data_IF_282847255108
#
_entry.id   IF_282847255108
#
_cell.length_a   1.000
_cell.length_b   1.000
_cell.length_c   1.000
_cell.angle_alpha   90.00
_cell.angle_beta   90.00
_cell.angle_gamma   90.00
#
_symmetry.space_group_name_H-M   'P 1'
#
loop_
_entity.id
_entity.type
_entity.pdbx_description
1 polymer ?
#
# COMPACT_ATOMS: atom_id res chain seq x y z
N UNK A 1 5.04 1.04 23.41
CA UNK A 1 6.97 0.66 22.90
C UNK A 1 7.00 -0.31 23.78
N UNK A 2 7.26 -1.70 23.28
CA UNK A 2 8.09 -2.30 23.54
C UNK A 2 8.64 -3.30 22.99
N UNK A 3 9.90 -3.21 22.49
CA UNK A 3 10.43 -4.11 21.29
C UNK A 3 10.35 -5.45 21.50
N UNK A 4 10.08 -6.27 21.09
CA UNK A 4 10.95 -8.05 21.45
C UNK A 4 12.04 -8.43 21.43
N UNK A 5 12.60 -7.76 22.48
CA UNK A 5 13.81 -7.95 22.75
C UNK A 5 13.89 -9.75 23.46
N UNK A 6 14.99 -10.33 23.03
CA UNK A 6 14.75 -12.05 23.98
C UNK A 6 14.86 -11.50 25.32
N UNK A 7 14.28 -11.52 26.47
CA UNK A 7 14.22 -11.49 27.80
C UNK A 7 15.08 -12.92 28.09
N UNK A 8 16.48 -13.26 28.62
CA UNK A 8 17.14 -14.62 29.15
C UNK A 8 17.37 -15.96 28.18
N UNK A 9 18.33 -15.98 27.90
CA UNK A 9 18.76 -17.37 27.52
C UNK A 9 18.77 -18.00 28.72
N UNK A 10 17.74 -18.66 28.91
CA UNK A 10 18.11 -19.90 30.21
C UNK A 10 19.27 -20.68 29.84
N UNK A 11 20.19 -21.70 30.72
CA UNK A 11 21.13 -22.52 30.23
C UNK A 11 20.85 -23.73 29.19
N UNK A 12 19.75 -24.03 28.83
CA UNK A 12 18.94 -24.87 27.86
C UNK A 12 18.57 -24.37 26.71
N UNK A 13 18.79 -23.19 25.95
CA UNK A 13 18.97 -22.66 24.29
C UNK A 13 17.22 -22.64 24.26
N UNK A 14 16.59 -22.22 25.28
CA UNK A 14 15.09 -21.82 25.11
C UNK A 14 14.98 -20.17 24.70
N UNK A 15 14.34 -19.82 23.33
CA UNK A 15 13.67 -18.17 23.41
C UNK A 15 12.46 -18.64 24.15
N UNK A 16 12.47 -17.39 25.28
CA UNK A 16 10.66 -17.00 25.11
C UNK A 16 10.51 -16.14 25.28
N UNK A 17 9.34 -16.20 24.21
CA UNK A 17 8.02 -14.84 23.67
C UNK A 17 7.09 -15.42 24.46
N UNK A 18 6.90 -13.80 25.45
CA UNK A 18 6.02 -13.64 26.50
C UNK A 18 5.21 -12.53 26.04
N UNK A 19 3.32 -12.72 25.86
CA UNK A 19 2.59 -12.04 25.62
C UNK A 19 2.03 -10.59 26.83
N UNK A 20 2.61 -11.34 27.58
CA UNK A 20 2.14 -10.66 29.47
C UNK A 20 3.08 -11.76 30.31
N UNK A 21 2.93 -11.14 31.46
CA UNK A 21 3.69 -11.85 32.20
C UNK A 21 3.62 -13.11 33.19
N UNK A 22 1.96 -13.43 32.57
CA UNK A 22 1.14 -14.72 32.87
C UNK A 22 1.28 -15.57 31.93
N UNK A 23 1.18 -15.66 30.64
CA UNK A 23 1.32 -16.47 29.33
C UNK A 23 2.70 -16.57 28.73
N UNK A 24 3.84 -17.20 28.64
CA UNK A 24 4.80 -18.21 28.56
C UNK A 24 4.58 -19.16 27.61
N UNK A 25 4.47 -18.68 26.88
CA UNK A 25 4.59 -20.36 25.77
C UNK A 25 5.64 -20.67 25.54
N UNK A 26 6.18 -21.81 25.92
CA UNK A 26 7.68 -22.68 26.02
C UNK A 26 7.27 -23.07 24.57
N UNK A 27 8.06 -22.24 23.20
CA UNK A 27 8.66 -23.08 22.68
C UNK A 27 9.91 -23.16 22.35
N UNK A 28 10.54 -24.45 21.35
CA UNK A 28 11.79 -24.68 21.34
C UNK A 28 12.71 -23.53 20.47
N UNK A 29 13.77 -22.40 20.81
CA UNK A 29 14.30 -21.66 19.92
C UNK A 29 14.50 -21.68 18.49
N UNK A 30 14.66 -23.86 18.20
CA UNK A 30 14.50 -23.56 16.85
C UNK A 30 13.44 -23.53 15.82
N UNK A 31 11.81 -23.26 16.69
CA UNK A 31 11.26 -23.02 15.54
C UNK A 31 11.25 -21.36 15.48
N UNK A 32 11.70 -20.80 16.27
CA UNK A 32 11.59 -18.90 16.15
C UNK A 32 13.24 -18.59 14.76
N UNK A 33 14.00 -19.34 15.16
CA UNK A 33 15.17 -19.20 14.40
C UNK A 33 14.88 -20.34 12.91
N UNK A 34 13.52 -21.43 12.93
CA UNK A 34 13.76 -21.87 11.49
C UNK A 34 12.69 -20.89 10.44
N UNK A 35 11.52 -20.34 11.48
CA UNK A 35 10.39 -19.12 11.49
C UNK A 35 11.54 -18.10 10.79
N UNK A 36 12.06 -17.56 11.53
CA UNK A 36 12.75 -16.46 10.76
C UNK A 36 13.76 -16.58 9.60
N UNK A 37 14.24 -17.60 9.50
CA UNK A 37 15.18 -18.49 8.21
C UNK A 37 14.12 -18.66 7.25
N UNK A 38 13.26 -18.70 7.44
CA UNK A 38 12.40 -18.88 6.51
C UNK A 38 11.40 -17.62 5.65
N UNK A 39 11.42 -16.70 6.72
CA UNK A 39 10.95 -15.42 6.18
C UNK A 39 12.16 -14.85 5.70
N UNK A 40 13.64 -14.79 5.85
CA UNK A 40 14.28 -14.21 5.26
C UNK A 40 14.52 -15.23 3.68
N UNK A 41 14.45 -16.23 3.58
CA UNK A 41 14.68 -16.98 2.72
C UNK A 41 13.90 -16.55 1.67
N UNK A 42 12.23 -16.35 2.12
CA UNK A 42 11.18 -16.00 1.00
C UNK A 42 11.65 -14.21 0.99
N UNK A 43 12.01 -13.21 1.25
CA UNK A 43 12.27 -12.09 1.62
C UNK A 43 13.42 -12.11 0.41
N UNK A 44 14.40 -12.89 0.74
CA UNK A 44 15.66 -12.77 -0.39
C UNK A 44 15.23 -12.84 -1.67
N UNK A 45 14.22 -14.46 -1.78
CA UNK A 45 13.76 -14.94 -3.21
C UNK A 45 13.12 -13.63 -3.54
N UNK A 46 11.86 -13.01 -3.08
CA UNK A 46 11.06 -11.71 -3.61
C UNK A 46 11.99 -10.37 -3.73
N UNK A 47 12.77 -10.25 -2.78
CA UNK A 47 14.05 -8.85 -3.53
C UNK A 47 14.53 -9.66 -4.67
N UNK A 48 15.35 -11.10 -4.83
CA UNK A 48 15.77 -11.06 -5.81
C UNK A 48 15.07 -11.05 -7.31
N UNK A 49 14.03 -12.03 -6.91
CA UNK A 49 13.07 -11.64 -8.05
C UNK A 49 12.98 -10.83 -8.61
N UNK A 50 12.34 -9.46 -7.60
CA UNK A 50 12.14 -8.52 -7.79
C UNK A 50 13.36 -7.53 -8.58
N UNK A 51 14.35 -7.77 -8.29
CA UNK A 51 15.87 -7.44 -9.03
C UNK A 51 15.71 -7.86 -10.64
N UNK A 52 15.75 -9.38 -10.73
CA UNK A 52 15.81 -9.70 -11.72
C UNK A 52 14.62 -8.90 -13.04
N UNK A 53 13.70 -8.53 -12.11
CA UNK A 53 12.31 -8.38 -13.17
C UNK A 53 12.84 -7.15 -13.12
N UNK A 54 12.94 -6.00 -12.46
CA UNK A 54 13.84 -4.45 -12.46
C UNK A 54 14.91 -4.54 -13.57
N UNK A 55 15.96 -5.15 -13.41
CA UNK A 55 16.94 -5.20 -14.07
C UNK A 55 16.45 -5.87 -15.94
N UNK A 56 15.75 -6.56 -15.75
CA UNK A 56 15.27 -7.02 -17.02
C UNK A 56 14.56 -5.54 -18.20
N UNK A 57 13.61 -5.29 -17.01
CA UNK A 57 12.65 -3.97 -17.39
C UNK A 57 13.59 -2.44 -17.92
N UNK A 58 14.16 -2.63 -17.14
CA UNK A 58 15.29 -1.45 -17.17
C UNK A 58 16.43 -1.40 -18.88
N UNK A 59 16.98 -3.07 -19.10
CA UNK A 59 17.36 -3.52 -20.10
C UNK A 59 16.47 -2.86 -21.34
N UNK A 60 15.22 -3.58 -20.84
CA UNK A 60 14.32 -3.33 -22.24
C UNK A 60 14.10 -1.90 -22.52
N UNK A 61 13.84 -0.94 -21.18
CA UNK A 61 14.01 0.78 -21.40
C UNK A 61 15.47 1.03 -21.75
N UNK A 62 16.38 0.13 -22.51
CA UNK A 62 17.69 1.14 -23.15
C UNK A 62 18.11 1.88 -21.87
N UNK A 63 17.97 2.31 -20.59
CA UNK A 63 18.22 2.91 -19.48
C UNK A 63 17.86 3.95 -19.31
N UNK A 64 16.87 4.48 -20.59
CA UNK A 64 16.04 5.76 -20.69
C UNK A 64 14.64 5.50 -19.18
N UNK A 65 14.62 6.76 -18.55
CA UNK A 65 13.01 6.80 -17.41
C UNK A 65 11.83 6.91 -18.47
N UNK A 66 11.07 6.72 -18.33
CA UNK A 66 9.73 7.06 -18.56
C UNK A 66 9.89 8.40 -18.94
N UNK A 67 9.43 8.80 -19.85
CA UNK A 67 8.95 10.38 -20.36
C UNK A 67 7.79 10.35 -20.05
N UNK A 68 7.07 11.35 -18.93
CA UNK A 68 5.77 11.40 -19.54
C UNK A 68 5.34 12.70 -19.95
N UNK A 69 4.47 13.22 -20.31
CA UNK A 69 4.13 14.55 -20.94
C UNK A 69 2.52 14.85 -20.15
N UNK A 70 2.46 15.88 -20.14
CA UNK A 70 0.93 16.84 -19.55
C UNK A 70 -0.42 15.98 -20.15
N UNK A 71 -0.08 15.50 -21.30
CA UNK A 71 -1.27 14.80 -21.69
C UNK A 71 -1.51 13.92 -20.80
N UNK A 72 -0.40 13.11 -20.49
CA UNK A 72 -0.33 11.90 -19.57
C UNK A 72 -0.85 11.81 -18.21
N UNK A 73 -0.41 12.53 -17.51
CA UNK A 73 -1.13 13.20 -16.51
C UNK A 73 -1.11 14.65 -15.87
N UNK A 74 -1.46 15.36 -16.47
CA UNK A 74 -1.88 17.00 -16.23
C UNK A 74 -1.93 17.33 -14.29
N UNK A 75 -2.23 16.36 -13.93
CA UNK A 75 -2.45 17.04 -12.19
C UNK A 75 -0.55 17.31 -12.28
N UNK A 76 0.11 15.92 -12.49
CA UNK A 76 1.63 16.03 -12.12
C UNK A 76 2.37 17.24 -12.75
N UNK A 77 1.73 18.28 -14.08
CA UNK A 77 2.38 19.22 -14.41
C UNK A 77 1.92 20.60 -14.24
N UNK A 78 0.95 20.47 -13.49
CA UNK A 78 0.31 21.98 -13.07
C UNK A 78 1.17 22.73 -12.40
N UNK A 79 1.35 23.58 -12.67
CA UNK A 79 2.59 24.84 -11.47
C UNK A 79 1.84 25.29 -10.16
N UNK A 80 0.66 25.21 -9.92
CA UNK A 80 0.13 25.82 -8.18
C UNK A 80 0.08 23.89 -7.57
N UNK A 81 1.57 23.65 -6.80
CA UNK A 81 1.41 23.00 -5.65
C UNK A 81 0.24 22.72 -4.76
N UNK A 82 -1.11 23.32 -4.61
CA UNK A 82 -2.43 23.21 -4.11
C UNK A 82 -2.76 22.34 -5.19
N UNK A 83 -2.75 22.90 -6.41
CA UNK A 83 -4.05 21.63 -7.33
C UNK A 83 -3.24 20.28 -7.37
N UNK A 84 -1.82 20.21 -7.58
CA UNK A 84 -1.63 18.83 -7.64
C UNK A 84 -1.71 17.88 -6.18
N UNK A 85 -1.76 18.77 -5.36
CA UNK A 85 -1.97 17.85 -4.02
C UNK A 85 -3.36 17.63 -3.67
N UNK A 86 -4.54 18.66 -3.97
CA UNK A 86 -5.50 18.47 -4.22
C UNK A 86 -6.53 17.14 -4.91
N UNK A 87 -5.83 17.39 -5.81
CA UNK A 87 -5.97 16.52 -7.36
C UNK A 87 -5.45 14.88 -6.98
N UNK A 88 -4.23 14.70 -6.17
CA UNK A 88 -3.45 13.57 -5.98
C UNK A 88 -4.29 12.81 -4.57
N UNK A 89 -4.87 14.24 -3.82
CA UNK A 89 -5.51 13.41 -2.73
C UNK A 89 -7.09 12.70 -3.16
N UNK A 90 -7.58 13.61 -4.38
CA UNK A 90 -9.20 13.06 -4.91
C UNK A 90 -8.47 11.87 -5.83
N UNK A 91 -7.57 11.47 -6.60
CA UNK A 91 -7.43 10.20 -7.36
C UNK A 91 -7.94 8.81 -6.82
N UNK A 92 -7.37 8.62 -5.16
CA UNK A 92 -7.97 7.75 -4.61
C UNK A 92 -8.52 6.98 -4.24
N UNK A 93 -9.59 8.29 -4.17
CA UNK A 93 -11.10 8.16 -3.79
C UNK A 93 -11.77 8.02 -4.95
N UNK A 94 -11.47 8.29 -5.82
CA UNK A 94 -11.82 7.89 -7.22
C UNK A 94 -11.54 6.72 -7.93
N UNK A 95 -10.37 5.90 -7.91
CA UNK A 95 -10.18 4.73 -7.83
C UNK A 95 -10.84 3.58 -7.06
N UNK A 96 -10.80 4.11 -5.61
CA UNK A 96 -11.99 3.46 -5.18
C UNK A 96 -13.63 3.32 -5.19
N UNK A 97 -13.70 3.82 -5.63
CA UNK A 97 -15.14 4.81 -6.16
C UNK A 97 -15.13 3.50 -7.44
N UNK A 98 -14.53 3.76 -8.45
CA UNK A 98 -14.48 2.67 -9.46
C UNK A 98 -14.30 0.98 -9.09
N UNK A 99 -13.94 1.16 -8.10
CA UNK A 99 -14.33 -0.90 -7.60
C UNK A 99 -15.19 -0.46 -7.52
N UNK A 100 -16.00 0.14 -5.96
CA UNK A 100 -17.11 -0.03 -5.96
C UNK A 100 -17.97 -0.20 -6.75
N UNK A 101 -18.19 1.06 -8.00
CA UNK A 101 -19.14 1.25 -9.07
C UNK A 101 -18.57 1.86 -10.17
N UNK A 102 -18.17 0.54 -11.26
CA UNK A 102 -17.64 0.80 -12.54
C UNK A 102 -18.43 1.58 -13.32
N UNK A 103 -19.22 2.33 -13.50
CA UNK A 103 -20.28 2.85 -14.20
C UNK A 103 -19.59 3.86 -15.62
N UNK A 104 -18.54 4.80 -15.15
CA UNK A 104 -18.00 5.66 -15.83
C UNK A 104 -16.37 5.43 -16.32
N UNK A 105 -16.51 4.23 -16.68
CA UNK A 105 -15.42 3.76 -17.35
C UNK A 105 -14.45 4.84 -18.69
N UNK A 106 -13.61 5.25 -18.98
CA UNK A 106 -13.13 5.33 -20.01
C UNK A 106 -11.78 4.21 -21.00
N UNK A 107 -11.72 4.08 -21.96
CA UNK A 107 -10.33 3.75 -22.29
C UNK A 107 -9.38 4.33 -22.02
N UNK A 108 -9.14 5.27 -21.39
CA UNK A 108 -8.02 5.99 -21.08
C UNK A 108 -7.94 7.21 -20.17
N UNK A 109 -7.79 7.19 -19.03
CA UNK A 109 -7.75 8.43 -18.35
C UNK A 109 -6.55 9.76 -18.26
N UNK A 110 -6.29 10.16 -20.05
CA UNK A 110 -5.29 11.03 -20.00
C UNK A 110 -6.49 12.20 -20.67
N UNK A 111 -5.25 13.15 -21.04
CA UNK A 111 -5.81 14.37 -21.67
C UNK A 111 -6.69 15.23 -20.64
N UNK A 112 -6.97 15.39 -19.54
CA UNK A 112 -7.22 15.74 -18.33
C UNK A 112 -8.91 15.34 -17.93
N UNK A 113 -9.18 14.61 -18.91
CA UNK A 113 -10.19 13.85 -18.48
C UNK A 113 -11.18 13.53 -16.77
N UNK A 114 -10.41 13.03 -16.26
CA UNK A 114 -10.25 13.93 -14.81
C UNK A 114 -9.75 15.60 -14.32
N UNK A 115 -10.94 16.22 -14.15
CA UNK A 115 -10.56 17.66 -14.46
C UNK A 115 -10.13 18.13 -12.88
N UNK A 116 -8.59 18.42 -13.12
CA UNK A 116 -7.77 19.62 -12.50
C UNK A 116 -8.85 19.90 -10.71
N UNK A 117 -8.45 19.56 -9.88
CA UNK A 117 -9.01 20.05 -8.38
C UNK A 117 -8.48 21.62 -7.91
N UNK A 118 -8.79 22.82 -8.27
CA UNK A 118 -8.18 23.94 -8.18
C UNK A 118 -8.43 24.68 -6.82
N UNK A 119 -9.16 24.31 -6.23
CA UNK A 119 -9.15 24.98 -5.01
C UNK A 119 -10.36 24.01 -3.56
N UNK A 120 -9.81 24.29 -2.14
CA UNK A 120 -10.04 23.86 -1.21
C UNK A 120 -12.05 23.87 -1.15
N UNK A 121 -12.29 24.98 -1.76
CA UNK A 121 -14.00 24.32 -1.60
C UNK A 121 -14.49 23.89 -2.91
N UNK A 122 -14.01 23.04 -3.99
CA UNK A 122 -14.40 22.02 -4.43
C UNK A 122 -15.39 21.04 -3.97
N UNK A 123 -16.49 20.55 -4.08
CA UNK A 123 -17.17 19.42 -3.75
C UNK A 123 -16.27 17.88 -3.44
N UNK A 124 -15.48 17.97 -4.50
CA UNK A 124 -14.50 16.58 -5.33
C UNK A 124 -13.65 16.70 -3.22
N UNK A 125 -13.31 17.89 -2.84
CA UNK A 125 -12.29 17.62 -1.37
C UNK A 125 -13.32 16.84 -0.43
N UNK A 126 -14.61 16.96 -0.73
CA UNK A 126 -15.57 15.59 0.53
C UNK A 126 -15.31 14.47 0.47
N UNK A 127 -15.31 13.86 -1.29
CA UNK A 127 -14.88 12.76 -1.17
C UNK A 127 -13.79 12.38 -0.68
N UNK A 128 -12.50 13.06 -0.89
CA UNK A 128 -11.38 12.86 -0.62
C UNK A 128 -11.44 12.30 1.13
N UNK A 129 -11.97 13.84 1.35
CA UNK A 129 -12.07 13.26 3.10
C UNK A 129 -12.67 12.46 3.15
N UNK A 130 -13.70 11.99 3.25
CA UNK A 130 -14.69 10.64 3.55
C UNK A 130 -13.74 9.32 2.90
N UNK A 131 -13.12 8.97 1.91
CA UNK A 131 -11.96 8.15 2.02
C UNK A 131 -11.03 8.26 2.81
N UNK A 132 -10.33 9.51 2.99
CA UNK A 132 -9.68 9.14 4.00
C UNK A 132 -9.83 9.05 5.70
N UNK A 133 -10.78 9.85 5.70
CA UNK A 133 -11.59 9.22 7.11
C UNK A 133 -11.81 7.99 7.52
N UNK A 134 -12.54 7.56 6.59
CA UNK A 134 -13.21 5.90 6.70
C UNK A 134 -11.86 5.19 6.27
N UNK A 135 -10.81 5.23 5.96
CA UNK A 135 -9.03 4.73 5.92
C UNK A 135 -8.36 4.80 7.13
N UNK A 136 -8.75 6.29 8.03
CA UNK A 136 -8.27 6.24 8.65
C UNK A 136 -8.61 5.41 10.36
N UNK A 137 -9.97 5.36 10.39
CA UNK A 137 -10.97 4.73 10.71
C UNK A 137 -10.53 3.37 10.99
N UNK A 138 -10.65 2.56 9.98
CA UNK A 138 -9.93 0.74 9.61
C UNK A 138 -8.68 0.82 10.17
N UNK A 139 -8.05 1.68 10.14
CA UNK A 139 -6.66 1.65 10.30
C UNK A 139 -6.75 1.68 11.58
N UNK A 140 -7.33 2.69 12.11
CA UNK A 140 -6.98 2.88 13.73
C UNK A 140 -7.79 1.39 14.55
N UNK A 141 -8.67 1.30 13.88
CA UNK A 141 -9.60 0.28 14.50
C UNK A 141 -8.77 -1.35 14.34
N UNK A 142 -8.16 -1.51 12.66
CA UNK A 142 -7.35 -2.24 12.94
C UNK A 142 -6.13 -2.28 13.67
N UNK A 143 -5.53 -1.59 13.90
CA UNK A 143 -4.53 -1.73 15.45
C UNK A 143 -5.00 -1.61 17.26
N UNK A 144 -6.00 -1.47 17.16
CA UNK A 144 -6.81 -1.16 18.53
C UNK A 144 -7.55 -2.55 18.60
N UNK A 145 -7.95 -3.90 17.61
CA UNK A 145 -8.47 -4.76 17.65
C UNK A 145 -7.28 -5.49 18.82
N UNK A 146 -7.74 -5.97 19.74
CA UNK A 146 -7.20 -6.48 20.86
C UNK A 146 -7.27 -8.31 20.66
N UNK A 147 -6.34 -9.60 20.96
CA UNK A 147 -6.78 -10.65 20.74
C UNK A 147 -8.15 -11.00 21.83
N UNK A 148 -8.76 -11.74 21.06
CA UNK A 148 -10.09 -12.52 22.20
C UNK A 148 -10.23 -13.90 22.31
N UNK A 149 -9.62 -14.12 23.34
CA UNK A 149 -10.22 -15.76 23.29
C UNK A 149 -8.64 -16.42 22.42
N UNK A 150 -7.66 -15.89 22.35
CA UNK A 150 -6.26 -16.39 21.67
C UNK A 150 -6.26 -16.13 20.10
N UNK A 151 -7.87 -15.25 19.79
CA UNK A 151 -7.96 -15.52 18.04
C UNK A 151 -7.46 -13.76 18.10
N UNK A 152 -6.52 -13.81 17.12
CA UNK A 152 -6.04 -12.36 16.58
C UNK A 152 -6.97 -11.58 15.07
N UNK A 153 -8.14 -11.63 15.53
CA UNK A 153 -9.03 -11.28 14.14
C UNK A 153 -8.67 -9.66 13.17
N UNK A 154 -7.57 -8.91 14.54
CA UNK A 154 -6.67 -7.91 14.12
C UNK A 154 -5.70 -7.99 12.73
N UNK A 155 -5.27 -9.26 12.95
CA UNK A 155 -3.80 -10.09 11.79
C UNK A 155 -4.93 -10.02 10.69
N UNK A 156 -5.65 -10.24 10.02
CA UNK A 156 -6.26 -10.39 8.36
C UNK A 156 -6.44 -9.15 8.21
N UNK A 157 -7.15 -8.51 9.39
CA UNK A 157 -7.10 -6.69 8.69
C UNK A 157 -6.46 -5.50 8.28
N UNK A 158 -5.18 -5.77 9.19
CA UNK A 158 -4.02 -5.37 8.88
C UNK A 158 -3.24 -6.13 7.86
N UNK A 159 -3.20 -7.30 7.07
CA UNK A 159 -2.66 -7.87 6.49
C UNK A 159 -3.32 -7.61 4.83
N UNK A 160 -5.00 -7.48 5.35
CA UNK A 160 -5.53 -6.94 3.76
C UNK A 160 -4.84 -5.31 3.85
N UNK A 161 -4.91 -4.92 4.58
CA UNK A 161 -4.72 -3.12 4.97
C UNK A 161 -3.82 -3.38 3.58
N UNK A 162 -2.31 -3.73 4.55
CA UNK A 162 -1.00 -3.55 3.97
C UNK A 162 -1.08 -4.39 2.25
N UNK A 163 -2.00 -5.40 1.83
CA UNK A 163 -1.85 -5.80 0.46
C UNK A 163 -2.73 -4.31 -0.47
N UNK A 164 -3.59 -3.59 0.39
CA UNK A 164 -4.20 -2.84 -0.43
C UNK A 164 -3.20 -1.47 -0.94
N UNK A 165 -2.45 -0.58 0.66
CA UNK A 165 -1.60 0.06 0.25
C UNK A 165 -0.39 -0.05 -0.01
N UNK A 166 0.25 -0.72 0.07
CA UNK A 166 1.29 -1.33 0.04
C UNK A 166 1.93 -1.61 -2.33
N UNK A 167 0.64 -2.04 -2.74
CA UNK A 167 0.76 -1.98 -4.37
C UNK A 167 0.37 -0.56 -4.48
N UNK A 168 -0.47 0.03 -4.09
CA UNK A 168 -0.72 1.53 -4.62
C UNK A 168 0.30 2.71 -4.26
N UNK A 169 1.57 2.72 -3.43
CA UNK A 169 2.26 3.32 -3.23
C UNK A 169 3.20 4.04 -4.48
N UNK A 170 3.79 3.09 -5.13
CA UNK A 170 4.18 3.53 -6.17
C UNK A 170 3.26 3.92 -7.63
N UNK A 171 2.13 3.96 -7.27
CA UNK A 171 1.13 4.74 -8.14
C UNK A 171 0.85 5.83 -7.78
N UNK A 172 1.02 6.55 -6.63
CA UNK A 172 0.28 7.69 -6.14
C UNK A 172 1.13 9.15 -6.06
N UNK A 173 2.32 9.05 -6.88
CA UNK A 173 3.02 9.70 -7.63
C UNK A 173 4.17 10.30 -6.48
N UNK A 174 3.76 10.02 -5.59
CA UNK A 174 4.98 10.34 -4.24
C UNK A 174 6.67 10.46 -4.41
N UNK A 175 7.22 9.38 -5.08
CA UNK A 175 8.13 8.77 -5.21
C UNK A 175 8.88 9.05 -6.48
N UNK A 176 7.88 8.87 -7.75
CA UNK A 176 8.14 9.22 -9.25
C UNK A 176 7.05 9.71 -9.84
N UNK A 177 7.23 10.34 -10.66
CA UNK A 177 6.07 11.00 -11.81
C UNK A 177 5.58 9.67 -12.09
N UNK A 178 4.50 9.31 -12.45
CA UNK A 178 3.82 8.33 -13.21
C UNK A 178 2.74 9.10 -13.78
N UNK A 179 2.66 9.03 -15.50
CA UNK A 179 1.84 9.07 -16.63
C UNK A 179 0.23 8.58 -16.40
N UNK A 180 -0.31 7.46 -15.63
CA UNK A 180 -1.36 7.20 -15.65
C UNK A 180 -2.06 7.77 -14.19
N UNK A 181 -3.25 8.14 -14.44
CA UNK A 181 -4.22 8.85 -13.27
C UNK A 181 -5.08 7.36 -13.18
N UNK A 182 -5.64 6.64 -13.50
CA UNK A 182 -6.61 5.96 -12.84
C UNK A 182 -6.04 4.10 -13.52
N UNK A 183 -6.40 3.57 -12.41
CA UNK A 183 -6.11 1.94 -13.23
C UNK A 183 -7.19 1.20 -13.79
N UNK A 184 -7.88 1.53 -14.52
CA UNK A 184 -9.44 0.60 -15.14
C UNK A 184 -8.89 -0.06 -16.26
N UNK A 185 -8.26 -0.35 -17.07
CA UNK A 185 -8.03 -1.48 -17.93
C UNK A 185 -8.00 -2.83 -17.79
N UNK A 186 -8.20 -2.97 -16.64
CA UNK A 186 -8.15 -4.37 -15.71
C UNK A 186 -9.38 -4.89 -16.05
N UNK A 187 -10.74 -3.52 -15.89
CA UNK A 187 -12.18 -3.88 -15.38
C UNK A 187 -12.79 -3.76 -16.66
N UNK A 188 -12.48 -3.47 -17.84
CA UNK A 188 -13.22 -3.95 -18.96
C UNK A 188 -13.54 -5.25 -19.57
N UNK A 189 -14.54 -5.52 -19.22
CA UNK A 189 -14.91 -6.66 -20.15
C UNK A 189 -15.37 -6.35 -21.38
N UNK A 190 -14.66 -7.03 -22.36
CA UNK A 190 -15.12 -7.20 -24.03
C UNK A 190 -16.36 -7.50 -23.92
N UNK A 191 -17.27 -6.73 -24.50
CA UNK A 191 -18.56 -7.32 -24.75
C UNK A 191 -18.88 -7.60 -26.26
#
# INVERSE_FOLDING_TARGET
MVNPACISNNMAGNCVCCESSSNCLHSPASNCTSALQQLSKRLLSLLLTAGVLLGLRLWMLRGSSPAFSDQDNPASFSPHLITRVLTFCYLPALNFWLLLCPWQLSHDWQMGTVPLVNSFADSRNLASLVFYTTLAMIVCRALQTSKVGGYDGGRVTRMGLALLVLPFLPATNIFFRVGFVLAERILYIPR
#
